data_IF_848598036899
#
_entry.id   IF_848598036899
#
_cell.length_a   1.000
_cell.length_b   1.000
_cell.length_c   1.000
_cell.angle_alpha   90.00
_cell.angle_beta   90.00
_cell.angle_gamma   90.00
#
_symmetry.space_group_name_H-M   'P 1'
#
loop_
_entity.id
_entity.type
_entity.pdbx_description
1 polymer ?
#
# COMPACT_ATOMS: atom_id res chain seq x y z
N UNK A 1 2.68 -11.80 -15.23
CA UNK A 1 2.26 -9.98 -15.63
C UNK A 1 1.80 -9.55 -14.45
N UNK A 2 2.47 -7.85 -14.40
CA UNK A 2 2.54 -7.26 -13.41
C UNK A 2 1.02 -6.75 -12.30
N UNK A 3 0.21 -6.56 -13.33
CA UNK A 3 -1.15 -6.18 -13.14
C UNK A 3 -2.37 -7.22 -11.99
N UNK A 4 -1.77 -8.42 -12.86
CA UNK A 4 -2.25 -9.45 -11.68
C UNK A 4 -1.45 -9.69 -10.66
N UNK A 5 -0.46 -9.43 -10.54
CA UNK A 5 0.56 -9.66 -9.87
C UNK A 5 0.37 -8.38 -8.51
N UNK A 6 -0.17 -7.80 -8.75
CA UNK A 6 -0.58 -6.42 -8.37
C UNK A 6 -1.86 -6.68 -7.26
N UNK A 7 -2.60 -7.23 -8.38
CA UNK A 7 -3.82 -7.82 -7.97
C UNK A 7 -4.51 -8.96 -6.99
N UNK A 8 -3.30 -9.96 -6.97
CA UNK A 8 -3.21 -11.48 -5.89
C UNK A 8 -1.95 -11.34 -5.15
N UNK A 9 -1.11 -10.78 -5.25
CA UNK A 9 0.31 -10.34 -4.05
C UNK A 9 0.45 -9.13 -4.02
N UNK A 10 -0.22 -7.96 -3.94
CA UNK A 10 0.09 -6.54 -3.76
C UNK A 10 1.17 -6.02 -2.91
N UNK A 11 1.43 -6.62 -1.62
CA UNK A 11 2.37 -6.51 -0.59
C UNK A 11 4.05 -6.44 -1.11
N UNK A 12 3.92 -8.22 -1.84
CA UNK A 12 5.14 -8.85 -1.92
C UNK A 12 5.50 -8.01 -3.56
N UNK A 13 4.45 -7.93 -4.57
CA UNK A 13 5.04 -7.25 -5.83
C UNK A 13 5.64 -5.51 -5.18
N UNK A 14 4.68 -5.07 -4.51
CA UNK A 14 5.14 -3.49 -4.15
C UNK A 14 6.50 -3.69 -3.50
N UNK A 15 6.81 -4.64 -2.57
CA UNK A 15 8.41 -4.37 -1.80
C UNK A 15 9.40 -4.59 -2.74
N UNK A 16 9.19 -5.41 -4.03
CA UNK A 16 9.55 -6.41 -5.20
C UNK A 16 10.03 -5.06 -6.20
N UNK A 17 9.10 -4.24 -6.28
CA UNK A 17 9.11 -3.06 -6.87
C UNK A 17 10.09 -1.85 -6.44
N UNK A 18 9.77 -1.87 -5.23
CA UNK A 18 10.39 -0.62 -4.39
C UNK A 18 11.83 -1.05 -4.12
N UNK A 19 12.25 -2.53 -4.04
CA UNK A 19 13.45 -2.46 -3.65
C UNK A 19 14.74 -2.71 -5.63
N UNK A 20 13.63 -2.80 -6.16
CA UNK A 20 13.99 -2.40 -7.69
C UNK A 20 14.64 -1.41 -8.16
N UNK A 21 13.36 -0.32 -7.41
CA UNK A 21 13.38 1.16 -7.60
C UNK A 21 15.07 1.79 -6.87
N UNK A 22 15.32 1.26 -5.04
CA UNK A 22 16.47 1.58 -4.44
C UNK A 22 17.53 0.94 -5.28
N UNK A 23 17.75 0.02 -6.42
CA UNK A 23 18.88 -0.66 -6.69
C UNK A 23 19.41 -1.29 -5.99
N UNK A 24 18.55 -2.15 -5.01
CA UNK A 24 18.66 -2.66 -3.49
C UNK A 24 18.47 -4.41 -4.31
N UNK A 25 19.49 -5.25 -4.06
CA UNK A 25 19.21 -7.11 -4.40
C UNK A 25 19.28 -7.81 -3.27
N UNK A 26 18.46 -8.88 -2.86
CA UNK A 26 18.48 -9.24 -1.88
C UNK A 26 17.57 -10.96 -2.24
N UNK A 27 17.33 -11.59 -1.13
CA UNK A 27 17.11 -13.06 -0.82
C UNK A 27 15.19 -12.30 -1.65
N UNK A 28 14.88 -13.37 -2.33
CA UNK A 28 13.64 -13.42 -3.02
C UNK A 28 12.73 -13.31 -1.47
N UNK A 29 11.62 -13.27 -1.55
CA UNK A 29 10.49 -12.71 0.01
C UNK A 29 9.90 -14.07 -0.14
N UNK A 30 9.80 -15.17 -0.64
CA UNK A 30 9.75 -16.50 -0.77
C UNK A 30 10.65 -17.11 0.64
N UNK A 31 11.97 -17.23 0.62
CA UNK A 31 13.00 -16.98 1.22
C UNK A 31 13.09 -16.59 2.34
N UNK A 32 12.26 -15.85 3.18
CA UNK A 32 12.21 -14.91 4.51
C UNK A 32 11.67 -16.36 4.77
N UNK A 33 12.41 -16.77 6.17
CA UNK A 33 11.50 -17.26 7.95
C UNK A 33 10.64 -17.09 8.11
N UNK A 34 9.36 -17.53 8.28
CA UNK A 34 8.33 -17.78 8.71
C UNK A 34 6.98 -16.88 7.64
N UNK A 35 7.56 -17.38 6.96
CA UNK A 35 6.23 -17.58 5.72
C UNK A 35 4.78 -18.34 6.47
N UNK A 36 4.22 -18.27 7.59
CA UNK A 36 2.46 -18.50 7.93
C UNK A 36 2.16 -16.93 8.16
N UNK A 37 0.87 -17.08 7.87
CA UNK A 37 -0.01 -15.52 8.24
C UNK A 37 0.17 -15.14 9.33
N UNK A 38 1.37 -14.62 9.81
CA UNK A 38 1.64 -14.20 11.10
C UNK A 38 1.44 -12.42 11.06
N UNK A 39 0.34 -12.61 11.24
CA UNK A 39 0.22 -10.81 11.33
C UNK A 39 1.35 -9.87 12.00
N UNK A 40 1.89 -10.37 12.51
CA UNK A 40 2.84 -9.39 13.81
C UNK A 40 4.52 -9.52 12.74
N UNK A 41 4.60 -10.09 11.85
CA UNK A 41 5.69 -10.41 11.01
C UNK A 41 5.74 -9.09 9.88
N UNK A 42 6.50 -8.92 9.80
CA UNK A 42 6.86 -7.16 8.03
C UNK A 42 5.83 -7.40 7.07
N UNK A 43 5.71 -8.57 7.06
CA UNK A 43 4.71 -8.55 5.13
C UNK A 43 3.15 -8.63 5.83
N UNK A 44 2.95 -9.08 6.95
CA UNK A 44 1.59 -9.14 7.66
C UNK A 44 1.27 -7.69 8.25
N UNK A 45 2.11 -6.99 8.94
CA UNK A 45 2.10 -5.63 9.00
C UNK A 45 2.02 -5.22 8.03
N UNK A 46 2.63 -4.67 6.77
CA UNK A 46 2.24 -4.19 5.58
C UNK A 46 1.06 -4.75 4.72
N UNK A 47 0.43 -5.90 5.00
CA UNK A 47 -0.76 -6.37 4.62
C UNK A 47 -1.62 -5.70 5.02
N UNK A 48 -1.88 -5.51 6.33
CA UNK A 48 -2.78 -4.76 7.36
C UNK A 48 -2.30 -3.31 6.60
N UNK A 49 -1.24 -2.39 6.92
CA UNK A 49 -1.20 -1.00 6.75
C UNK A 49 -1.65 -0.97 5.00
N UNK A 50 -1.43 -1.72 4.56
CA UNK A 50 -2.18 -1.48 3.00
C UNK A 50 -3.44 -1.58 2.79
N UNK A 51 -3.82 -2.10 3.35
CA UNK A 51 -5.27 -2.52 3.68
C UNK A 51 -6.06 -1.15 4.00
N UNK A 52 -5.53 -0.95 5.34
CA UNK A 52 -6.22 0.14 5.99
C UNK A 52 -5.91 1.16 5.38
N UNK A 53 -4.63 1.85 4.58
CA UNK A 53 -4.58 3.05 3.36
C UNK A 53 -5.18 2.90 2.27
N UNK A 54 -5.36 1.82 1.33
CA UNK A 54 -6.30 1.79 0.49
C UNK A 54 -7.73 2.52 1.31
N UNK A 55 -8.60 1.82 2.03
CA UNK A 55 -9.41 1.88 2.33
C UNK A 55 -9.88 3.38 2.87
N UNK A 56 -8.51 4.26 3.23
CA UNK A 56 -8.71 5.61 3.35
C UNK A 56 -8.67 6.02 2.24
N UNK A 57 -7.73 5.87 1.19
CA UNK A 57 -7.81 6.73 0.12
C UNK A 57 -9.32 6.32 -0.71
N UNK A 58 -9.56 5.07 -0.36
CA UNK A 58 -10.93 4.98 -1.36
C UNK A 58 -12.01 6.18 -0.64
N UNK A 59 -11.91 6.18 0.33
CA UNK A 59 -12.85 6.73 1.20
C UNK A 59 -13.14 8.38 1.67
N UNK A 60 -11.88 8.77 1.29
CA UNK A 60 -11.55 9.89 1.12
C UNK A 60 -11.97 10.75 -0.22
N UNK A 61 -11.33 9.74 -1.80
CA UNK A 61 -11.47 10.08 -3.21
C UNK A 61 -13.39 9.65 -3.74
N UNK A 62 -13.40 8.86 -3.29
CA UNK A 62 -14.75 8.32 -3.86
C UNK A 62 -16.30 8.60 -3.52
N UNK A 63 -17.12 8.89 -4.29
CA UNK A 63 -18.22 9.63 -4.17
C UNK A 63 -19.12 8.30 -2.82
N UNK A 64 -19.67 8.40 -2.06
CA UNK A 64 -20.04 7.95 -0.95
C UNK A 64 -21.20 6.97 -1.33
N UNK A 65 -21.88 6.44 -2.10
CA UNK A 65 -22.20 5.53 -2.40
C UNK A 65 -21.66 4.27 -3.29
N UNK A 66 -20.37 5.08 -4.27
CA UNK A 66 -19.64 4.34 -4.52
C UNK A 66 -18.67 3.75 -3.95
N UNK A 67 -18.30 4.24 -3.11
CA UNK A 67 -17.56 3.53 -2.14
C UNK A 67 -18.33 2.38 -1.50
N UNK A 68 -18.88 2.67 -1.05
CA UNK A 68 -20.16 1.82 -0.28
C UNK A 68 -20.19 0.57 -0.58
N UNK A 69 -20.89 0.64 -2.11
CA UNK A 69 -20.80 -0.28 -2.82
C UNK A 69 -19.55 -1.27 -3.24
N UNK A 70 -18.68 -0.47 -3.20
CA UNK A 70 -17.17 -1.14 -4.07
C UNK A 70 -16.30 -1.70 -2.94
N UNK A 71 -16.33 -1.10 -2.09
CA UNK A 71 -15.22 -1.53 -0.80
C UNK A 71 -16.22 -2.02 0.33
N UNK A 72 -17.52 -2.17 0.60
CA UNK A 72 -18.36 -2.80 1.50
C UNK A 72 -19.11 -3.81 0.89
N UNK A 73 -19.47 -3.54 0.31
CA UNK A 73 -20.28 -4.91 -0.60
C UNK A 73 -18.94 -6.55 -0.69
N UNK A 74 -19.56 -6.37 -1.94
CA UNK A 74 -18.80 -8.27 -1.46
C UNK A 74 -17.10 -7.91 -1.48
N UNK A 75 -16.74 -9.39 -0.42
CA UNK A 75 -15.62 -9.22 -0.33
C UNK A 75 -14.74 -9.36 -1.53
N UNK A 76 -14.57 -10.01 -2.09
CA UNK A 76 -13.80 -10.44 -3.48
C UNK A 76 -13.50 -8.64 -4.44
N UNK A 77 -14.91 -8.34 -4.46
CA UNK A 77 -14.87 -7.09 -5.26
C UNK A 77 -14.46 -5.66 -4.48
N UNK A 78 -14.28 -5.91 -3.31
CA UNK A 78 -13.69 -4.96 -2.46
C UNK A 78 -12.30 -4.66 -2.11
N UNK A 79 -11.70 -6.07 -2.36
CA UNK A 79 -10.39 -7.00 -2.06
C UNK A 79 -9.41 -6.32 -3.69
N UNK A 80 -10.46 -6.92 -4.66
CA UNK A 80 -9.81 -6.05 -6.21
C UNK A 80 -9.75 -4.87 -6.58
N UNK A 81 -10.95 -3.81 -5.66
CA UNK A 81 -11.10 -2.37 -6.21
C UNK A 81 -9.84 -1.77 -4.99
N UNK A 82 -9.90 -2.65 -4.01
CA UNK A 82 -8.65 -2.09 -2.83
C UNK A 82 -6.97 -2.09 -3.92
N UNK A 83 -7.20 -3.31 -4.39
CA UNK A 83 -5.78 -3.83 -4.74
C UNK A 83 -5.87 -3.26 -6.22
N UNK A 84 -6.63 -2.14 -7.07
CA UNK A 84 -6.41 -1.66 -8.39
C UNK A 84 -6.50 -0.40 -7.52
N UNK A 85 -6.42 0.33 -6.92
CA UNK A 85 -6.03 1.39 -6.59
C UNK A 85 -4.53 1.31 -6.18
N UNK A 86 -3.59 0.30 -5.92
CA UNK A 86 -2.41 0.28 -5.72
C UNK A 86 -1.89 -0.03 -7.08
N UNK A 87 -2.53 -0.54 -8.02
CA UNK A 87 -2.45 -0.65 -9.96
C UNK A 87 -2.30 0.47 -10.32
N UNK A 88 -3.58 1.43 -9.86
CA UNK A 88 -3.48 2.45 -10.79
C UNK A 88 -2.37 3.57 -10.77
N UNK A 89 -1.69 3.17 -9.17
CA UNK A 89 -0.18 4.27 -8.67
C UNK A 89 0.59 3.61 -9.55
N UNK A 90 0.59 2.55 -9.65
CA UNK A 90 1.89 1.39 -10.09
C UNK A 90 2.57 1.65 -11.37
N UNK A 91 1.35 0.81 -12.43
CA UNK A 91 1.20 0.86 -13.41
C UNK A 91 1.76 1.89 -14.48
N UNK A 92 1.21 3.21 -13.99
CA UNK A 92 1.75 4.54 -15.20
C UNK A 92 3.19 4.68 -15.34
N UNK A 93 4.00 4.77 -14.80
CA UNK A 93 5.18 4.19 -14.28
C UNK A 93 6.16 3.61 -15.56
N UNK A 94 5.30 2.18 -16.39
CA UNK A 94 5.64 1.46 -17.15
C UNK A 94 4.75 1.42 -18.07
N UNK A 95 4.15 2.76 -18.18
CA UNK A 95 3.31 3.13 -19.47
C UNK A 95 1.72 2.71 -19.57
N UNK A 96 1.51 1.86 -18.95
CA UNK A 96 0.06 1.08 -18.39
C UNK A 96 -0.65 2.04 -17.65
N UNK A 97 -1.89 2.33 -18.25
CA UNK A 97 -2.93 3.38 -17.12
C UNK A 97 -3.93 2.59 -17.22
N UNK A 98 -4.45 1.53 -16.08
CA UNK A 98 -5.27 0.67 -15.94
C UNK A 98 -6.95 1.52 -15.75
N UNK A 99 -7.90 0.68 -15.96
CA UNK A 99 -9.19 1.12 -16.36
C UNK A 99 -9.99 0.19 -15.49
N UNK A 100 -10.88 0.82 -14.85
CA UNK A 100 -12.34 -0.32 -13.74
C UNK A 100 -13.44 0.29 -14.42
N UNK A 101 -14.58 -0.47 -14.43
CA UNK A 101 -15.96 -0.11 -14.57
C UNK A 101 -16.47 -0.59 -13.03
N UNK A 102 -17.67 0.17 -12.38
CA UNK A 102 -17.27 1.70 -12.76
C UNK A 102 -16.22 2.05 -12.68
N UNK A 103 -16.22 3.49 -13.16
CA UNK A 103 -14.65 3.97 -13.50
C UNK A 103 -14.76 4.62 -11.83
N UNK A 104 -13.21 5.00 -11.55
CA UNK A 104 -12.96 5.66 -10.06
C UNK A 104 -12.13 6.51 -10.73
N UNK A 105 -11.96 7.55 -9.57
CA UNK A 105 -11.24 9.09 -9.81
C UNK A 105 -9.61 8.34 -9.52
N UNK A 106 -8.78 9.30 -10.18
CA UNK A 106 -7.41 9.25 -10.18
C UNK A 106 -7.07 9.57 -8.70
N UNK A 107 -6.89 8.20 -8.04
CA UNK A 107 -6.35 8.36 -6.70
C UNK A 107 -4.82 8.27 -6.71
N UNK A 108 -3.85 8.05 -7.77
CA UNK A 108 -2.66 7.96 -7.97
C UNK A 108 -1.78 8.76 -6.90
N UNK A 109 -2.52 10.23 -7.05
CA UNK A 109 -1.48 11.40 -6.13
C UNK A 109 -1.70 11.73 -4.83
N UNK A 110 -3.02 10.86 -3.89
CA UNK A 110 -2.98 10.91 -2.67
C UNK A 110 -1.89 10.86 -1.79
N UNK A 111 -2.01 11.57 -0.76
CA UNK A 111 -0.72 12.11 -0.35
C UNK A 111 -0.34 10.61 0.65
N UNK A 112 -1.30 10.32 1.29
CA UNK A 112 -0.87 8.69 1.87
C UNK A 112 -0.31 7.78 1.24
N UNK A 113 0.07 7.92 -0.20
CA UNK A 113 1.46 7.00 -0.92
C UNK A 113 2.76 7.68 -0.30
N UNK A 114 3.31 9.23 -0.07
CA UNK A 114 4.20 9.56 0.72
C UNK A 114 4.26 8.51 2.20
N UNK A 115 3.34 8.50 3.02
CA UNK A 115 3.92 7.48 3.67
C UNK A 115 3.90 6.37 3.69
N UNK A 116 2.86 5.66 2.95
CA UNK A 116 3.50 4.15 2.16
C UNK A 116 4.41 4.12 1.52
N UNK A 117 5.66 4.89 0.68
CA UNK A 117 6.71 4.74 0.87
C UNK A 117 7.76 4.77 1.85
N UNK A 118 7.28 5.76 2.65
CA UNK A 118 8.16 5.89 3.91
C UNK A 118 8.38 4.06 4.27
N UNK A 119 6.87 3.85 4.74
CA UNK A 119 7.01 2.11 5.25
C UNK A 119 7.70 1.44 4.28
N UNK A 120 7.49 1.18 3.34
CA UNK A 120 8.01 0.45 2.23
C UNK A 120 9.90 1.07 2.27
N UNK A 121 10.74 1.84 2.44
CA UNK A 121 12.02 2.25 3.03
C UNK A 121 12.33 1.23 4.19
N UNK A 122 11.68 1.43 5.00
CA UNK A 122 11.68 1.06 6.34
C UNK A 122 11.70 -0.15 6.42
N UNK A 123 10.68 -1.34 5.40
CA UNK A 123 10.36 -2.46 5.32
C UNK A 123 11.58 -2.93 4.79
N UNK A 124 12.13 -2.43 3.35
CA UNK A 124 13.45 -2.81 2.86
C UNK A 124 14.91 -2.42 3.72
N UNK A 125 15.02 -1.87 4.64
CA UNK A 125 16.08 -2.10 4.74
C UNK A 125 16.06 -3.01 6.51
N UNK A 126 14.76 -3.60 7.24
CA UNK A 126 14.84 -4.61 7.90
C UNK A 126 14.59 -5.54 7.02
N UNK A 127 14.48 -6.06 5.92
CA UNK A 127 14.78 -7.29 5.34
C UNK A 127 16.19 -7.52 5.11
N UNK A 128 17.05 -6.38 4.81
CA UNK A 128 18.17 -6.17 4.47
C UNK A 128 19.01 -6.57 5.51
N UNK A 129 18.76 -6.18 7.24
CA UNK A 129 18.95 -6.46 8.38
C UNK A 129 19.15 -7.87 8.74
N UNK A 130 18.25 -8.75 8.17
CA UNK A 130 17.72 -9.95 8.27
C UNK A 130 17.38 -10.51 10.25
N UNK A 131 16.52 -9.08 10.53
CA UNK A 131 16.43 -8.77 11.82
C UNK A 131 14.79 -9.46 11.75
N UNK A 132 14.50 -10.48 12.39
CA UNK A 132 12.86 -11.16 12.53
C UNK A 132 12.66 -10.47 14.13
N UNK A 133 12.63 -9.21 14.31
CA UNK A 133 11.96 -8.31 15.19
C UNK A 133 10.86 -8.03 14.82
N UNK A 134 9.55 -8.25 16.03
CA UNK A 134 8.17 -7.65 15.94
C UNK A 134 7.82 -5.86 15.63
N UNK A 135 7.50 -5.85 14.16
CA UNK A 135 7.44 -4.86 12.75
C UNK A 135 6.49 -3.78 13.15
N UNK A 136 7.08 -2.91 14.24
CA UNK A 136 5.74 -1.54 14.23
C UNK A 136 5.39 -0.90 12.92
N UNK A 137 4.95 -1.54 12.11
CA UNK A 137 4.85 -0.33 10.79
C UNK A 137 3.75 -0.30 11.01
N UNK A 138 2.10 -0.40 11.85
CA UNK A 138 1.09 -0.25 12.03
C UNK A 138 1.30 1.25 13.08
N UNK A 139 1.88 0.93 13.83
CA UNK A 139 2.07 2.16 14.78
C UNK A 139 3.08 3.09 14.08
N UNK A 140 3.80 3.08 13.19
CA UNK A 140 4.39 4.24 11.81
C UNK A 140 3.99 4.68 11.35
N UNK A 141 3.02 3.78 10.99
CA UNK A 141 2.00 4.16 9.72
C UNK A 141 0.84 5.28 10.83
N UNK A 142 0.37 4.87 11.57
CA UNK A 142 -0.55 6.15 12.52
C UNK A 142 0.21 7.12 12.94
N UNK A 143 1.77 6.88 13.38
CA UNK A 143 2.05 8.17 13.76
C UNK A 143 2.38 9.13 12.32
N UNK A 144 2.72 9.04 10.74
CA UNK A 144 3.21 9.31 9.81
C UNK A 144 2.30 9.93 9.32
N UNK A 145 0.69 9.05 9.62
CA UNK A 145 -0.46 10.00 8.98
C UNK A 145 -1.01 10.91 10.13
N UNK A 146 -0.64 11.07 11.30
CA UNK A 146 -1.21 12.27 12.36
C UNK A 146 -0.48 13.31 12.00
N UNK A 147 1.18 13.29 11.81
CA UNK A 147 2.31 14.15 11.58
C UNK A 147 2.02 14.61 9.76
N UNK A 148 1.08 13.93 8.79
CA UNK A 148 0.63 14.73 7.82
C UNK A 148 -0.33 15.29 8.00
N UNK A 149 -1.51 14.81 9.16
CA UNK A 149 -2.61 16.27 9.36
C UNK A 149 -2.42 16.98 9.68
N UNK A 150 -1.20 17.32 10.87
CA UNK A 150 -0.57 18.16 11.32
C UNK A 150 -0.12 19.41 10.45
N UNK A 151 0.68 18.54 9.26
CA UNK A 151 1.69 19.83 8.35
C UNK A 151 0.35 20.56 7.36
N UNK A 152 -0.89 19.74 7.03
CA UNK A 152 -1.89 20.44 6.75
C UNK A 152 -2.56 21.81 7.04
N UNK A 153 -2.85 21.52 8.64
CA UNK A 153 -3.39 22.23 9.39
C UNK A 153 -2.14 23.45 9.51
N UNK A 154 -1.11 23.12 9.44
CA UNK A 154 -0.12 24.60 10.10
C UNK A 154 -0.02 25.36 8.69
N UNK A 155 -0.55 25.04 7.59
CA UNK A 155 -0.06 26.18 6.21
C UNK A 155 -1.77 27.04 5.87
N UNK A 156 -2.87 26.78 7.23
CA UNK A 156 -4.23 27.23 6.46
C UNK A 156 -4.14 28.55 7.47
N UNK A 157 -2.98 29.00 8.55
CA UNK A 157 -2.86 30.07 9.49
C UNK A 157 -2.10 31.20 9.47
N UNK A 158 -1.63 31.34 8.21
CA UNK A 158 -0.41 32.64 7.42
C UNK A 158 -0.90 33.37 6.55
#
# INVERSE_FOLDING_TARGET
DLFGCLLTCPVKTAVELHRCKLGKKGQPLERLPGHLPNRKMLLGQLDWVLTLMLDAIGKRMLPAELFERLFRGDLMVATMFRRFLLAQRTLPAYGCNPVSKPELPNCSKHGLWAVWDKLLDRAVDLLEAQDERECRLVEMFFRLVLEEDQETVGFEGL
#
